data_IF_627568277022
#
_entry.id   IF_627568277022
#
_cell.length_a   1.000
_cell.length_b   1.000
_cell.length_c   1.000
_cell.angle_alpha   90.00
_cell.angle_beta   90.00
_cell.angle_gamma   90.00
#
_symmetry.space_group_name_H-M   'P 1'
#
loop_
_entity.id
_entity.type
_entity.pdbx_description
1 polymer ?
#
# COMPACT_ATOMS: atom_id res chain seq x y z
N UNK A 1 -11.52 -11.88 3.29
CA UNK A 1 -10.86 -12.01 1.80
C UNK A 1 -9.21 -11.55 1.51
N UNK A 2 -8.76 -11.99 1.17
CA UNK A 2 -7.40 -11.64 0.46
C UNK A 2 -7.45 -11.28 -0.68
N UNK A 3 -6.73 -10.02 -0.73
CA UNK A 3 -6.02 -9.65 -2.23
C UNK A 3 -4.92 -9.23 -2.23
N UNK A 4 -4.73 -8.92 -3.56
CA UNK A 4 -3.40 -7.92 -3.96
C UNK A 4 -3.58 -7.01 -4.61
N UNK A 5 -3.29 -5.83 -5.01
CA UNK A 5 -3.31 -4.62 -5.82
C UNK A 5 -1.75 -4.27 -6.46
N UNK A 6 -1.30 -3.83 -7.36
CA UNK A 6 -0.68 -3.30 -7.85
C UNK A 6 -0.35 -1.76 -7.83
N UNK A 7 0.05 -0.89 -7.49
CA UNK A 7 0.18 0.35 -7.61
C UNK A 7 1.10 1.19 -7.88
N UNK A 8 1.09 2.04 -8.20
CA UNK A 8 2.45 2.88 -8.36
C UNK A 8 1.79 4.08 -7.98
N UNK A 9 2.89 4.88 -7.04
CA UNK A 9 2.38 6.71 -6.09
C UNK A 9 3.97 7.09 -5.96
N UNK A 10 3.29 8.22 -5.70
CA UNK A 10 4.57 9.37 -5.37
C UNK A 10 4.76 9.79 -4.16
N UNK A 11 5.90 10.49 -3.70
CA UNK A 11 6.28 10.69 -2.32
C UNK A 11 5.07 11.38 -1.93
N UNK A 12 4.38 12.37 -2.64
CA UNK A 12 3.51 13.18 -2.45
C UNK A 12 2.07 12.28 -1.90
N UNK A 13 2.46 11.03 -2.00
CA UNK A 13 0.89 10.55 -2.01
C UNK A 13 1.12 9.68 -0.55
N UNK A 14 2.37 9.19 0.03
CA UNK A 14 2.40 8.37 1.27
C UNK A 14 1.99 8.98 2.22
N UNK A 15 1.46 10.31 2.15
CA UNK A 15 0.84 10.38 3.82
C UNK A 15 -0.16 10.33 3.83
N UNK A 16 -1.33 10.41 2.83
CA UNK A 16 -2.61 9.92 1.92
C UNK A 16 -2.65 8.36 2.56
N UNK A 17 -2.08 7.44 1.80
CA UNK A 17 -1.91 6.26 1.78
C UNK A 17 -1.91 5.48 3.25
N UNK A 18 -0.51 6.30 4.11
CA UNK A 18 -0.35 5.56 5.36
C UNK A 18 -1.65 5.97 6.07
N UNK A 19 -2.48 7.16 6.08
CA UNK A 19 -3.97 7.50 6.78
C UNK A 19 -4.68 6.59 6.38
N UNK A 20 -5.02 6.95 5.10
CA UNK A 20 -5.93 5.37 4.74
C UNK A 20 -5.78 3.91 5.13
N UNK A 21 -4.75 3.77 5.34
CA UNK A 21 -3.94 2.28 5.73
C UNK A 21 -4.89 2.17 7.47
N UNK A 22 -4.50 3.31 8.11
CA UNK A 22 -4.89 3.57 9.48
C UNK A 22 -5.91 3.26 9.92
N UNK A 23 -7.15 3.78 9.12
CA UNK A 23 -8.24 3.77 9.00
C UNK A 23 -8.65 2.28 8.73
N UNK A 24 -8.35 1.30 8.23
CA UNK A 24 -8.54 0.09 8.10
C UNK A 24 -8.13 -0.75 8.88
N UNK A 25 -9.48 -1.54 9.44
CA UNK A 25 -9.49 -2.69 10.73
C UNK A 25 -8.72 -3.84 10.62
N UNK A 26 -7.75 -3.95 9.47
CA UNK A 26 -6.72 -4.95 9.03
C UNK A 26 -5.97 -4.70 8.43
N UNK A 27 -4.69 -5.98 8.93
CA UNK A 27 -2.85 -5.39 8.21
C UNK A 27 -3.15 -5.16 6.98
N UNK A 28 -2.23 -4.35 6.37
CA UNK A 28 -1.70 -3.69 4.91
C UNK A 28 -0.33 -4.41 5.13
N UNK A 29 -0.09 -4.76 4.22
CA UNK A 29 1.83 -5.55 3.27
C UNK A 29 1.90 -4.75 2.65
N UNK A 30 2.97 -4.18 2.29
CA UNK A 30 3.29 -3.45 0.99
C UNK A 30 4.49 -3.96 0.45
N UNK A 31 4.87 -4.34 -0.25
CA UNK A 31 6.39 -4.46 -1.26
C UNK A 31 6.93 -4.12 -2.09
N UNK A 32 7.95 -3.94 -2.76
CA UNK A 32 8.18 -3.51 -4.20
C UNK A 32 8.43 -4.90 -4.71
N UNK A 33 7.74 -4.46 -5.97
CA UNK A 33 7.25 -5.48 -6.87
C UNK A 33 8.26 -6.52 -7.59
N UNK A 34 9.80 -6.40 -7.31
CA UNK A 34 10.48 -7.34 -7.41
C UNK A 34 10.96 -7.42 -5.99
N UNK A 35 10.66 -7.30 -4.95
CA UNK A 35 10.97 -8.11 -3.65
C UNK A 35 9.86 -8.06 -3.19
N UNK A 36 9.24 -8.77 -3.28
CA UNK A 36 7.26 -9.81 -2.98
C UNK A 36 7.72 -9.78 -1.22
N UNK A 37 8.81 -10.95 -0.96
CA UNK A 37 9.18 -11.13 0.16
C UNK A 37 9.21 -10.47 1.21
N UNK A 38 9.82 -9.10 1.10
CA UNK A 38 10.08 -8.62 1.80
C UNK A 38 9.07 -7.11 2.06
N UNK A 39 7.98 -7.55 2.92
CA UNK A 39 7.05 -6.34 3.26
C UNK A 39 7.20 -5.83 4.37
N UNK A 40 6.44 -4.74 4.17
CA UNK A 40 6.47 -3.56 5.34
C UNK A 40 4.87 -3.46 5.95
N UNK A 41 4.96 -2.95 7.12
CA UNK A 41 3.34 -2.58 7.35
C UNK A 41 2.85 -1.16 6.57
N UNK A 42 2.07 -1.52 5.73
CA UNK A 42 1.46 -0.14 5.44
C UNK A 42 1.15 0.96 6.13
N UNK A 43 0.70 0.83 7.61
CA UNK A 43 0.34 2.05 8.40
C UNK A 43 1.42 2.31 8.49
N UNK A 44 2.82 2.28 8.50
CA UNK A 44 3.99 2.45 8.97
C UNK A 44 4.67 3.64 8.34
N UNK A 45 4.47 4.70 8.27
CA UNK A 45 5.02 6.00 7.54
C UNK A 45 6.52 5.96 7.59
N UNK A 46 7.66 5.51 8.26
CA UNK A 46 8.53 5.47 8.37
C UNK A 46 8.57 3.84 7.15
N UNK A 47 8.40 2.43 7.16
CA UNK A 47 8.29 1.94 6.14
C UNK A 47 8.23 2.09 5.13
N UNK A 48 6.78 3.12 5.01
CA UNK A 48 6.54 3.03 3.37
C UNK A 48 7.65 4.32 2.98
N UNK A 49 8.00 5.43 3.48
CA UNK A 49 9.28 5.92 3.22
C UNK A 49 10.76 5.71 2.92
N UNK A 50 10.75 3.94 3.04
CA UNK A 50 11.95 3.20 2.68
C UNK A 50 11.64 2.25 1.57
N UNK A 51 10.72 2.58 0.73
CA UNK A 51 10.15 1.84 -0.32
C UNK A 51 11.02 2.94 -1.30
N UNK A 52 11.07 2.10 -2.38
CA UNK A 52 11.89 2.75 -3.95
C UNK A 52 10.35 3.28 -4.82
N UNK A 53 9.84 4.28 -4.46
CA UNK A 53 8.76 4.63 -5.30
C UNK A 53 8.69 4.67 -6.29
N UNK A 54 10.14 4.43 -6.96
CA UNK A 54 9.93 4.59 -8.73
C UNK A 54 9.70 3.12 -9.20
N UNK A 55 9.79 2.12 -8.30
CA UNK A 55 8.68 0.79 -8.77
C UNK A 55 7.41 0.75 -8.43
N UNK A 56 6.67 -0.43 -9.20
CA UNK A 56 5.26 -0.57 -8.39
C UNK A 56 5.46 -1.43 -7.37
N UNK A 57 4.17 -1.23 -6.30
CA UNK A 57 4.48 -1.48 -5.33
C UNK A 57 3.00 -2.43 -4.96
N UNK A 58 3.61 -3.63 -4.38
CA UNK A 58 2.30 -4.92 -3.98
C UNK A 58 1.45 -4.72 -3.04
N UNK A 59 0.20 -4.20 -3.04
CA UNK A 59 -0.53 -4.37 -1.55
C UNK A 59 -1.46 -5.33 -1.62
N UNK A 60 -0.65 -6.27 0.00
CA UNK A 60 -1.81 -7.51 0.26
C UNK A 60 -2.54 -7.01 1.11
N UNK A 61 -3.94 -7.41 1.55
CA UNK A 61 -4.64 -7.09 2.65
C UNK A 61 -5.80 -8.11 2.67
N UNK A 62 -6.59 -8.37 4.14
CA UNK A 62 -6.99 -9.43 3.98
C UNK A 62 -8.61 -8.96 4.84
N UNK A 63 -9.31 -7.80 3.65
CA UNK A 63 -10.39 -7.08 3.93
C UNK A 63 -10.90 -6.05 2.85
N UNK A 64 -11.66 -5.23 3.03
CA UNK A 64 -11.96 -4.64 2.28
C UNK A 64 -12.42 -2.98 2.89
N UNK A 65 -12.20 -2.08 2.26
CA UNK A 65 -12.14 -0.54 3.06
C UNK A 65 -12.77 0.03 1.62
N UNK A 66 -13.98 0.93 1.35
CA UNK A 66 -13.95 1.36 0.48
C UNK A 66 -12.98 2.79 -0.60
N UNK A 67 -12.25 3.46 0.76
CA UNK A 67 -12.00 5.01 0.50
C UNK A 67 -10.66 3.99 0.12
N UNK A 68 -9.95 3.37 0.79
CA UNK A 68 -8.60 2.44 0.19
C UNK A 68 -8.75 2.21 -0.72
N UNK A 69 -9.36 0.98 -1.13
CA UNK A 69 -9.93 0.27 -2.48
C UNK A 69 -9.70 1.47 -3.77
N UNK A 70 -10.73 2.73 -3.25
CA UNK A 70 -10.65 3.53 -4.18
C UNK A 70 -9.08 4.59 -4.83
N UNK A 71 -8.64 4.55 -3.45
CA UNK A 71 -7.27 5.12 -3.87
C UNK A 71 -6.47 3.99 -4.64
N UNK A 72 -6.49 3.01 -3.84
CA UNK A 72 -5.75 1.79 -4.41
C UNK A 72 -6.12 1.86 -6.55
N UNK A 73 -7.39 1.59 -6.67
CA UNK A 73 -7.68 1.84 -7.80
C UNK A 73 -7.14 3.01 -8.84
N UNK A 74 -7.31 4.39 -8.17
CA UNK A 74 -6.80 5.62 -8.74
C UNK A 74 -5.51 5.70 -8.96
N UNK A 75 -4.92 4.70 -8.48
CA UNK A 75 -3.07 4.70 -8.81
C UNK A 75 -2.44 3.14 -8.97
N UNK A 76 -3.72 2.26 -9.86
CA UNK A 76 -3.12 0.89 -10.11
C UNK A 76 -2.27 1.19 -11.44
N UNK A 77 -1.38 0.10 -11.38
CA UNK A 77 0.00 0.10 -11.82
C UNK A 77 -0.23 -1.10 -13.16
#
# INVERSE_FOLDING_TARGET
>A
MAFKKIIKIQPSDIETFVNLAHNCEFDIDVAEIDKERLTIDGKSILGVLNLDLKKALIVSCNGEDEEFSRFMEEHAA
#
